data_IF_606810028368
#
_entry.id   IF_606810028368
#
_cell.length_a   1.000
_cell.length_b   1.000
_cell.length_c   1.000
_cell.angle_alpha   90.00
_cell.angle_beta   90.00
_cell.angle_gamma   90.00
#
_symmetry.space_group_name_H-M   'P 1'
#
loop_
_entity.id
_entity.type
_entity.pdbx_description
1 polymer ?
#
# COMPACT_ATOMS: atom_id res chain seq x y z
N UNK A 1 -28.33 7.41 5.43
CA UNK A 1 -28.70 7.91 4.46
C UNK A 1 -27.86 8.92 3.62
N UNK A 2 -27.00 8.67 2.40
CA UNK A 2 -26.34 9.85 1.59
C UNK A 2 -26.88 10.85 1.29
N UNK A 3 -27.23 11.98 1.78
CA UNK A 3 -27.10 12.85 1.65
C UNK A 3 -26.49 13.99 0.60
N UNK A 4 -26.48 15.07 -0.19
CA UNK A 4 -25.88 16.06 -1.37
C UNK A 4 -24.71 16.42 -0.98
N UNK A 5 -24.56 17.04 0.88
CA UNK A 5 -23.40 17.47 1.47
C UNK A 5 -22.29 15.74 2.15
N UNK A 6 -23.19 15.17 1.92
CA UNK A 6 -22.20 13.59 2.24
C UNK A 6 -21.64 13.56 0.92
N UNK A 7 -21.96 12.89 -0.28
CA UNK A 7 -21.95 12.72 -1.35
C UNK A 7 -20.30 13.94 -1.94
N UNK A 8 -20.77 15.06 -1.98
CA UNK A 8 -19.77 16.04 -2.02
C UNK A 8 -18.54 16.22 -1.46
N UNK A 9 -18.88 15.96 -0.06
CA UNK A 9 -17.55 15.58 0.54
C UNK A 9 -17.16 14.28 0.43
N UNK A 10 -17.31 13.33 -0.15
CA UNK A 10 -16.61 11.86 -0.59
C UNK A 10 -16.25 12.43 -1.51
N UNK A 11 -16.51 13.18 -2.76
CA UNK A 11 -16.20 13.53 -4.25
C UNK A 11 -14.60 14.35 -3.63
N UNK A 12 -14.77 15.77 -3.21
CA UNK A 12 -13.84 16.54 -3.08
C UNK A 12 -12.55 15.78 -1.88
N UNK A 13 -12.77 14.56 -1.01
CA UNK A 13 -11.98 13.33 -0.39
C UNK A 13 -11.29 12.66 -1.31
N UNK A 14 -12.03 12.13 -2.67
CA UNK A 14 -11.42 11.19 -3.40
C UNK A 14 -10.81 11.80 -4.00
N UNK A 15 -10.81 13.24 -4.49
CA UNK A 15 -10.01 14.01 -5.80
C UNK A 15 -8.59 14.36 -4.82
N UNK A 16 -8.47 14.74 -3.34
CA UNK A 16 -7.13 15.16 -2.33
C UNK A 16 -6.85 16.56 -2.54
N UNK A 17 -7.38 17.28 -3.16
CA UNK A 17 -6.66 18.36 -3.49
C UNK A 17 -7.14 19.43 -2.24
N UNK A 18 -7.89 19.05 -1.80
CA UNK A 18 -8.26 20.19 -0.23
C UNK A 18 -8.21 19.29 0.71
N UNK A 19 -7.86 20.35 2.08
CA UNK A 19 -7.77 19.56 3.27
C UNK A 19 -9.18 19.69 3.76
N UNK A 20 -9.37 18.63 5.22
CA UNK A 20 -10.59 17.95 5.72
C UNK A 20 -11.40 19.61 5.99
N UNK A 21 -10.67 20.79 6.39
CA UNK A 21 -11.05 22.11 7.14
C UNK A 21 -11.41 22.86 5.95
N UNK A 22 -10.97 22.74 4.84
CA UNK A 22 -11.41 23.41 3.22
C UNK A 22 -13.00 22.65 3.09
N UNK A 23 -12.70 21.50 2.91
CA UNK A 23 -13.77 20.55 2.52
C UNK A 23 -14.97 21.05 3.52
N UNK A 24 -14.85 20.91 4.71
CA UNK A 24 -15.64 21.12 5.60
C UNK A 24 -16.41 22.54 5.05
N UNK A 25 -15.75 23.71 4.97
CA UNK A 25 -16.12 24.93 4.61
C UNK A 25 -17.26 24.70 3.39
N UNK A 26 -16.34 24.33 2.35
CA UNK A 26 -17.18 23.84 1.06
C UNK A 26 -18.77 23.15 0.81
N UNK A 27 -18.59 22.04 2.46
CA UNK A 27 -20.14 22.06 1.98
C UNK A 27 -20.81 22.03 3.40
N UNK A 28 -20.74 23.24 3.72
CA UNK A 28 -21.24 23.91 4.99
C UNK A 28 -21.28 23.14 6.55
N UNK A 29 -20.51 22.42 6.73
CA UNK A 29 -20.22 21.58 7.71
C UNK A 29 -19.28 22.11 8.78
N UNK A 30 -19.23 21.79 9.98
CA UNK A 30 -18.26 21.53 10.93
C UNK A 30 -17.41 20.66 10.55
N UNK A 31 -15.76 20.97 10.83
CA UNK A 31 -14.81 19.82 10.74
C UNK A 31 -15.07 18.68 11.59
N UNK A 32 -15.83 18.49 13.08
CA UNK A 32 -15.82 17.46 13.70
C UNK A 32 -16.98 16.42 12.57
N UNK A 33 -18.46 17.10 12.51
CA UNK A 33 -18.84 16.34 11.86
C UNK A 33 -18.76 15.42 10.27
N UNK A 34 -17.25 16.02 9.90
CA UNK A 34 -16.97 15.05 8.78
C UNK A 34 -16.43 13.67 9.17
N UNK A 35 -15.91 13.94 10.11
CA UNK A 35 -15.46 12.62 11.01
C UNK A 35 -16.43 11.89 11.91
N UNK A 36 -17.69 12.39 12.15
CA UNK A 36 -18.59 11.33 12.45
C UNK A 36 -19.03 10.95 11.33
N UNK A 37 -19.48 11.54 10.09
CA UNK A 37 -19.72 10.90 9.02
C UNK A 37 -18.66 9.54 8.48
N UNK A 38 -17.44 9.71 8.78
CA UNK A 38 -16.59 8.74 8.37
C UNK A 38 -16.88 7.19 9.26
N UNK A 39 -17.40 7.22 10.66
CA UNK A 39 -17.87 6.55 11.13
C UNK A 39 -18.94 5.73 10.68
N UNK A 40 -19.98 6.10 9.89
CA UNK A 40 -21.08 5.59 9.13
C UNK A 40 -20.99 4.82 8.51
N UNK A 41 -21.28 3.90 8.05
CA UNK A 41 -20.56 2.70 7.02
C UNK A 41 -21.87 2.99 5.59
N UNK A 42 -22.31 3.19 5.38
CA UNK A 42 -22.60 3.53 4.15
C UNK A 42 -21.70 4.72 3.67
N UNK A 43 -20.82 5.86 4.20
CA UNK A 43 -20.62 6.94 4.16
C UNK A 43 -19.21 6.29 3.78
N UNK A 44 -18.53 5.09 4.71
CA UNK A 44 -17.50 4.72 4.50
C UNK A 44 -17.42 3.80 3.02
N UNK A 45 -18.31 3.34 2.77
CA UNK A 45 -18.42 1.96 1.81
C UNK A 45 -18.60 3.10 0.30
N UNK A 46 -19.37 3.89 0.06
CA UNK A 46 -19.21 4.62 -0.70
C UNK A 46 -18.23 5.17 -0.94
N UNK A 47 -17.01 5.84 -0.07
CA UNK A 47 -16.10 6.52 -0.17
C UNK A 47 -15.06 5.95 -0.81
N UNK A 48 -15.27 4.26 -0.11
CA UNK A 48 -14.04 3.12 -0.97
C UNK A 48 -14.50 2.83 -2.43
N UNK A 49 -15.76 2.71 -2.13
CA UNK A 49 -16.34 2.69 -3.39
C UNK A 49 -15.34 3.59 -5.06
N UNK A 50 -16.21 4.94 -4.73
CA UNK A 50 -15.56 6.03 -5.42
C UNK A 50 -13.84 6.09 -5.51
N UNK A 51 -13.12 5.84 -4.20
CA UNK A 51 -11.78 5.94 -4.38
C UNK A 51 -11.64 4.93 -5.57
N UNK A 52 -12.15 3.39 -5.03
CA UNK A 52 -11.75 2.07 -6.57
C UNK A 52 -11.98 2.41 -7.47
N UNK A 53 -12.81 3.38 -7.87
CA UNK A 53 -13.22 3.69 -9.01
C UNK A 53 -12.45 4.71 -9.91
N UNK A 54 -11.84 6.30 -9.00
CA UNK A 54 -10.66 6.55 -9.38
C UNK A 54 -9.79 6.18 -9.61
N UNK A 55 -9.26 5.11 -8.84
CA UNK A 55 -7.73 4.18 -8.95
C UNK A 55 -7.64 3.66 -10.43
N UNK A 56 -8.83 2.48 -10.42
CA UNK A 56 -9.39 2.04 -11.51
C UNK A 56 -9.34 3.10 -12.96
N UNK A 57 -9.62 4.00 -12.91
CA UNK A 57 -9.64 5.13 -13.87
C UNK A 57 -8.28 5.28 -13.86
N UNK A 58 -7.58 6.04 -13.23
CA UNK A 58 -5.81 6.23 -13.72
C UNK A 58 -5.58 5.45 -13.93
N UNK A 59 -5.36 4.08 -13.55
CA UNK A 59 -4.78 2.42 -13.80
C UNK A 59 -4.80 2.20 -15.66
N UNK A 60 -6.36 2.81 -16.21
CA UNK A 60 -6.60 2.49 -17.50
C UNK A 60 -6.28 4.10 -18.38
N UNK A 61 -6.10 4.93 -17.91
CA UNK A 61 -5.30 6.15 -18.41
C UNK A 61 -3.73 5.53 -18.76
N UNK A 62 -3.04 5.68 -17.68
CA UNK A 62 -1.70 4.78 -17.42
C UNK A 62 -1.35 3.43 -18.44
N UNK A 63 -2.26 2.59 -18.80
CA UNK A 63 -2.28 1.77 -19.66
C UNK A 63 -2.72 2.02 -20.97
N UNK A 64 -3.42 2.95 -20.98
CA UNK A 64 -3.66 3.62 -22.33
C UNK A 64 -2.72 4.00 -23.08
N UNK A 65 -1.80 4.52 -22.37
CA UNK A 65 -0.46 5.67 -22.36
C UNK A 65 0.76 4.67 -22.31
N UNK A 66 0.77 3.67 -21.89
CA UNK A 66 2.09 2.30 -21.89
C UNK A 66 2.94 2.59 -23.05
N UNK A 67 2.02 2.44 -24.09
CA UNK A 67 3.00 2.54 -25.71
C UNK A 67 3.39 3.81 -25.84
N UNK A 68 3.51 4.77 -25.60
CA UNK A 68 3.61 6.52 -25.54
C UNK A 68 4.76 6.62 -25.03
N UNK A 69 4.85 6.06 -23.30
CA UNK A 69 6.29 5.61 -22.23
C UNK A 69 7.26 4.77 -22.75
N UNK A 70 6.59 3.92 -23.05
CA UNK A 70 7.60 2.75 -24.27
C UNK A 70 8.36 3.63 -25.15
N UNK A 71 7.85 4.23 -25.88
CA UNK A 71 8.60 5.21 -27.24
C UNK A 71 9.42 6.06 -26.69
N UNK A 72 8.73 6.69 -25.31
CA UNK A 72 9.66 7.66 -25.23
C UNK A 72 11.07 7.14 -24.49
N UNK A 73 10.53 6.09 -23.45
CA UNK A 73 12.37 5.47 -23.09
C UNK A 73 12.74 4.93 -24.50
N UNK A 74 12.17 4.36 -25.25
CA UNK A 74 13.16 3.62 -26.53
C UNK A 74 14.18 5.31 -26.82
N UNK A 75 13.30 6.46 -27.11
CA UNK A 75 13.93 7.86 -27.42
C UNK A 75 15.14 8.18 -26.92
N UNK A 76 14.57 7.59 -25.38
CA UNK A 76 15.93 8.62 -24.21
C UNK A 76 17.15 7.13 -24.34
N UNK A 77 16.94 6.15 -24.67
CA UNK A 77 17.98 5.22 -24.40
C UNK A 77 18.92 5.61 -26.16
N UNK A 78 18.43 5.96 -26.93
CA UNK A 78 18.59 6.22 -28.62
C UNK A 78 19.58 7.46 -28.24
N UNK A 79 18.65 8.50 -28.08
CA UNK A 79 19.38 9.64 -28.33
C UNK A 79 19.22 10.89 -27.47
N UNK A 80 19.59 10.16 -26.23
CA UNK A 80 19.73 11.43 -25.00
C UNK A 80 21.20 11.90 -24.71
N UNK A 81 21.56 12.85 -24.87
CA UNK A 81 23.02 13.51 -24.73
C UNK A 81 23.55 13.45 -22.99
N UNK A 82 22.75 12.43 -21.68
CA UNK A 82 22.91 12.28 -20.79
C UNK A 82 23.26 10.28 -21.19
N UNK A 83 24.56 9.99 -20.64
CA UNK A 83 24.95 8.78 -20.80
C UNK A 83 24.21 7.90 -19.51
N UNK A 84 23.89 8.29 -18.31
CA UNK A 84 23.00 7.76 -17.46
C UNK A 84 21.78 7.93 -17.32
N UNK A 85 20.95 8.73 -18.27
CA UNK A 85 19.85 8.54 -18.44
C UNK A 85 19.56 7.56 -19.98
N UNK A 86 20.73 7.19 -20.43
CA UNK A 86 21.04 6.38 -21.67
C UNK A 86 20.83 5.09 -20.60
N UNK A 87 21.73 4.82 -20.22
CA UNK A 87 21.69 3.44 -19.44
C UNK A 87 20.57 3.04 -18.95
N UNK A 88 20.21 4.01 -18.24
CA UNK A 88 18.86 3.83 -17.18
C UNK A 88 17.89 3.01 -18.04
N UNK A 89 17.36 4.11 -18.69
CA UNK A 89 15.83 3.64 -19.82
C UNK A 89 16.57 2.32 -20.62
N UNK A 90 18.16 1.80 -20.93
CA UNK A 90 18.21 0.54 -21.82
C UNK A 90 17.53 -0.44 -20.52
N UNK A 91 18.29 -0.14 -19.35
CA UNK A 91 18.27 -1.32 -18.12
C UNK A 91 16.68 -1.17 -18.23
N UNK A 92 15.95 -0.55 -18.12
CA UNK A 92 14.83 -0.65 -18.04
C UNK A 92 13.78 -1.25 -19.02
N UNK A 93 14.12 -0.97 -20.28
CA UNK A 93 13.71 -1.83 -21.01
C UNK A 93 13.78 -2.76 -21.40
N UNK A 94 15.28 -3.49 -21.41
CA UNK A 94 15.40 -5.10 -20.84
C UNK A 94 14.82 -5.49 -19.81
N UNK A 95 14.48 -4.95 -18.82
CA UNK A 95 14.21 -5.95 -17.41
C UNK A 95 12.69 -6.15 -17.57
N UNK A 96 11.56 -5.42 -18.95
CA UNK A 96 10.45 -5.67 -19.28
C UNK A 96 10.79 -6.98 -20.35
N UNK A 97 11.84 -6.83 -20.94
CA UNK A 97 12.05 -8.29 -21.96
C UNK A 97 12.89 -9.44 -21.20
N UNK A 98 13.68 -9.47 -20.75
CA UNK A 98 14.41 -10.23 -20.28
C UNK A 98 13.94 -10.66 -18.45
N UNK A 99 13.81 -9.66 -18.36
CA UNK A 99 13.31 -10.13 -16.84
C UNK A 99 14.93 -9.07 -15.96
N UNK A 100 14.27 -8.72 -14.89
CA UNK A 100 15.05 -7.79 -13.85
C UNK A 100 15.94 -8.85 -12.97
N UNK A 101 17.86 -9.08 -13.48
CA UNK A 101 18.23 -9.19 -12.83
C UNK A 101 18.16 -8.81 -10.89
N UNK A 102 17.92 -7.37 -10.86
CA UNK A 102 17.39 -7.08 -9.30
C UNK A 102 16.60 -7.41 -8.71
N UNK A 103 15.52 -8.56 -9.26
CA UNK A 103 14.36 -9.31 -8.33
C UNK A 103 15.23 -10.71 -8.26
N UNK A 104 16.32 -10.58 -7.34
CA UNK A 104 16.90 -11.34 -6.45
C UNK A 104 16.26 -10.96 -5.47
N UNK A 105 14.81 -13.07 -5.17
CA UNK A 105 14.08 -12.50 -4.13
C UNK A 105 14.78 -12.72 -2.83
N UNK A 106 14.65 -11.03 -2.31
CA UNK A 106 15.00 -11.23 -0.75
C UNK A 106 14.41 -12.41 0.18
N UNK A 107 14.52 -13.53 -0.08
CA UNK A 107 13.78 -14.31 0.75
C UNK A 107 14.28 -13.61 2.34
N UNK A 108 13.64 -12.52 3.00
CA UNK A 108 13.70 -12.27 4.41
C UNK A 108 13.47 -14.23 5.42
N UNK A 109 14.13 -14.56 5.37
CA UNK A 109 14.15 -15.62 6.30
C UNK A 109 13.48 -14.82 7.70
N UNK A 110 12.03 -15.47 7.43
CA UNK A 110 10.79 -14.81 8.62
C UNK A 110 10.94 -15.69 9.72
N UNK A 111 11.90 -16.88 10.07
CA UNK A 111 12.07 -17.29 11.04
C UNK A 111 12.30 -16.34 12.18
N UNK A 112 11.14 -16.15 13.14
CA UNK A 112 11.25 -15.23 14.36
C UNK A 112 12.23 -16.39 15.25
N UNK A 113 13.10 -14.64 15.37
CA UNK A 113 14.23 -15.03 16.27
C UNK A 113 13.21 -15.11 17.34
N UNK A 114 12.17 -16.30 18.05
CA UNK A 114 11.85 -16.55 19.04
C UNK A 114 13.03 -17.13 19.81
N UNK A 115 13.91 -16.39 20.82
CA UNK A 115 14.62 -16.83 21.08
C UNK A 115 14.13 -17.03 22.18
N UNK A 116 13.48 -18.11 23.04
CA UNK A 116 12.88 -19.08 24.42
C UNK A 116 13.81 -18.05 25.20
N UNK A 117 13.49 -17.63 26.19
CA UNK A 117 14.43 -16.88 27.38
C UNK A 117 14.95 -18.24 28.47
N UNK A 118 16.05 -18.06 28.21
CA UNK A 118 16.53 -19.33 29.77
C UNK A 118 15.69 -19.68 30.72
N UNK A 119 14.99 -18.35 30.67
CA UNK A 119 13.77 -18.68 32.35
C UNK A 119 12.84 -19.87 32.21
N UNK A 120 12.36 -19.63 30.73
CA UNK A 120 11.52 -20.53 30.31
C UNK A 120 11.56 -22.18 30.60
N UNK A 121 12.78 -22.14 29.75
CA UNK A 121 13.55 -23.19 29.25
C UNK A 121 13.84 -24.54 31.24
N UNK A 122 14.27 -23.43 31.17
CA UNK A 122 14.18 -23.52 33.06
C UNK A 122 13.38 -24.44 33.64
N UNK A 123 12.30 -23.78 33.48
CA UNK A 123 10.88 -23.88 34.25
C UNK A 123 9.93 -24.95 33.57
N UNK A 124 10.15 -25.39 32.30
CA UNK A 124 9.99 -26.60 31.29
C UNK A 124 10.69 -27.75 32.03
N UNK A 125 11.45 -27.64 32.36
CA UNK A 125 12.55 -28.65 32.98
C UNK A 125 12.62 -29.44 34.17
N UNK A 126 12.19 -28.12 35.14
CA UNK A 126 11.46 -28.37 36.52
C UNK A 126 10.37 -28.59 36.62
N UNK A 127 9.43 -28.54 35.57
CA UNK A 127 8.20 -29.07 35.53
C UNK A 127 8.08 -30.55 34.93
N UNK A 128 8.87 -30.64 33.88
CA UNK A 128 9.30 -32.26 33.53
C UNK A 128 9.87 -33.19 34.14
N UNK A 129 10.72 -32.85 34.96
CA UNK A 129 11.42 -33.54 35.66
C UNK A 129 10.57 -33.95 37.17
N UNK A 130 9.70 -32.59 37.51
CA UNK A 130 8.72 -33.08 38.20
C UNK A 130 7.75 -34.13 38.15
N UNK A 131 6.99 -34.49 36.93
CA UNK A 131 6.66 -34.98 36.43
C UNK A 131 7.02 -36.26 36.22
N UNK A 132 8.23 -36.36 35.79
CA UNK A 132 8.73 -37.42 35.96
C UNK A 132 8.95 -38.54 37.37
N UNK A 133 9.15 -37.71 38.21
CA UNK A 133 9.43 -38.13 39.24
C UNK A 133 8.48 -38.19 40.32
N UNK A 134 7.07 -37.64 39.63
CA UNK A 134 5.93 -38.35 40.30
C UNK A 134 5.25 -39.67 39.53
N UNK A 135 5.43 -39.67 38.27
CA UNK A 135 5.41 -41.33 37.80
C UNK A 135 5.71 -42.59 38.66
N UNK A 136 6.83 -42.00 39.32
CA UNK A 136 7.73 -43.38 39.84
C UNK A 136 7.42 -43.58 41.61
N UNK A 137 6.26 -42.92 41.75
CA UNK A 137 5.66 -43.28 43.06
C UNK A 137 4.20 -43.86 43.23
#
# INVERSE_FOLDING_TARGET
>A
MLDERKLKAIELLVEGKLNRTEIAKEVGVTRPTLYNWEKEEEYSQEYDRLLHYKKLSVRREVSRDTKAFFENLKKISESSTNDNARVKATQLLLAYTEGNPENILNIKDDRSNDNVSTDVLDKEEEEWTASKLSEDQ
#
